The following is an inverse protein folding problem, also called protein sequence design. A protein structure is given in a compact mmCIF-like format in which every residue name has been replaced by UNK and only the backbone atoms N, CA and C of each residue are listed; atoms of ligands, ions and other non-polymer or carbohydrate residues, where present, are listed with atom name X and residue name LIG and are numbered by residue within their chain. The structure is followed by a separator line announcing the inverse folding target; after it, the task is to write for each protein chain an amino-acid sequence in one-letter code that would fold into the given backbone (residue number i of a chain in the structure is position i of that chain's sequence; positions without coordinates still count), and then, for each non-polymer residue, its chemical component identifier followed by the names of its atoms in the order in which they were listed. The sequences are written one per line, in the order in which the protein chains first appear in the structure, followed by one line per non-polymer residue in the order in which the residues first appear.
data_IF_433761401781
#
_entry.id   IF_433761401781
#
_cell.length_a   1.000
_cell.length_b   1.000
_cell.length_c   1.000
_cell.angle_alpha   90.00
_cell.angle_beta   90.00
_cell.angle_gamma   90.00
#
_symmetry.space_group_name_H-M   'P 1'
#
loop_
_entity.id
_entity.type
_entity.pdbx_description
1 polymer ?
#
# COMPACT_ATOMS: atom_id res chain seq x y z
N UNK A 1 4.23 22.33 -1.47
CA UNK A 1 3.69 21.41 -2.44
C UNK A 1 4.22 22.08 -3.81
N UNK A 2 5.31 22.03 -3.93
CA UNK A 2 5.73 22.36 -5.55
C UNK A 2 4.59 22.42 -6.98
N UNK A 3 3.52 22.96 -7.35
CA UNK A 3 2.92 22.73 -8.16
C UNK A 3 4.28 22.50 -9.55
N UNK A 4 3.80 21.84 -10.03
CA UNK A 4 4.88 21.45 -11.27
C UNK A 4 4.18 22.32 -12.43
N UNK A 5 3.92 23.30 -13.27
CA UNK A 5 3.26 24.11 -14.26
C UNK A 5 3.89 23.02 -15.36
N UNK A 6 2.63 22.02 -15.79
CA UNK A 6 2.58 21.58 -17.22
C UNK A 6 2.19 22.66 -18.04
N UNK A 7 3.35 22.63 -18.95
CA UNK A 7 3.68 23.62 -20.16
C UNK A 7 2.57 22.75 -21.12
N UNK A 8 2.01 23.26 -22.21
CA UNK A 8 1.52 22.95 -23.21
C UNK A 8 2.50 21.87 -24.25
N UNK A 9 3.76 21.95 -23.91
CA UNK A 9 4.84 21.25 -24.71
C UNK A 9 4.73 19.61 -23.73
N UNK A 10 4.53 19.91 -22.77
CA UNK A 10 4.03 18.36 -21.66
C UNK A 10 2.98 17.50 -21.85
N UNK A 11 1.92 17.91 -22.51
CA UNK A 11 1.06 17.51 -22.86
C UNK A 11 1.00 16.49 -24.07
N UNK A 12 2.14 16.83 -24.82
CA UNK A 12 2.34 16.23 -26.39
C UNK A 12 3.14 15.38 -26.04
N UNK A 13 3.81 15.11 -25.42
CA UNK A 13 4.61 13.92 -24.79
C UNK A 13 3.89 12.84 -24.08
N UNK A 14 4.35 12.04 -25.32
CA UNK A 14 3.97 10.02 -24.82
C UNK A 14 5.14 10.06 -23.63
N UNK A 15 4.13 9.40 -22.40
CA UNK A 15 5.50 9.32 -21.22
C UNK A 15 5.18 7.67 -21.54
N UNK A 16 6.28 7.03 -21.42
CA UNK A 16 6.00 5.53 -21.59
C UNK A 16 6.81 5.26 -20.04
N UNK A 17 6.13 4.78 -18.65
CA UNK A 17 6.60 4.30 -17.78
C UNK A 17 7.24 2.73 -17.63
N UNK A 18 7.72 1.85 -16.74
CA UNK A 18 8.28 1.02 -17.21
C UNK A 18 7.66 -0.24 -16.88
N UNK A 19 6.73 0.31 -16.09
CA UNK A 19 5.49 -0.87 -15.47
C UNK A 19 4.21 -1.02 -17.06
N UNK A 20 4.68 0.30 -18.02
CA UNK A 20 3.62 0.24 -19.00
C UNK A 20 4.67 -0.77 -20.16
N UNK A 21 5.81 -0.86 -20.40
CA UNK A 21 7.04 -1.28 -21.38
C UNK A 21 6.58 -2.72 -20.66
N UNK A 22 6.83 -2.97 -19.54
CA UNK A 22 6.29 -4.59 -19.16
C UNK A 22 5.28 -4.83 -19.18
N UNK A 23 4.29 -4.23 -19.33
CA UNK A 23 3.08 -5.06 -19.55
C UNK A 23 2.88 -5.45 -21.19
N UNK A 24 3.43 -4.12 -21.98
CA UNK A 24 3.23 -4.34 -22.93
C UNK A 24 3.77 -5.47 -24.03
N UNK A 25 5.38 -5.93 -23.13
CA UNK A 25 6.26 -7.25 -23.71
C UNK A 25 5.92 -8.34 -23.20
N UNK A 26 5.07 -8.54 -22.33
CA UNK A 26 4.30 -9.65 -21.77
C UNK A 26 2.70 -9.66 -22.70
N UNK A 27 2.01 -8.73 -22.81
CA UNK A 27 0.80 -9.32 -23.86
C UNK A 27 0.52 -7.45 -24.52
N UNK A 28 0.87 -7.26 -25.62
CA UNK A 28 0.18 -6.23 -26.07
C UNK A 28 -1.11 -5.69 -26.03
N UNK A 29 -2.19 -6.74 -25.73
CA UNK A 29 -3.21 -6.77 -25.78
C UNK A 29 -4.00 -5.93 -24.65
N UNK A 30 -3.07 -6.58 -23.22
CA UNK A 30 -3.18 -6.41 -22.33
C UNK A 30 -2.84 -4.65 -21.86
N UNK A 31 -2.01 -4.55 -22.30
CA UNK A 31 -1.32 -3.02 -22.15
C UNK A 31 -2.66 -1.85 -22.96
N UNK A 32 -2.94 -2.19 -24.44
CA UNK A 32 -3.78 -2.11 -25.04
C UNK A 32 -5.13 -1.71 -24.34
N UNK A 33 -5.40 -2.58 -23.51
CA UNK A 33 -6.53 -2.56 -22.67
C UNK A 33 -6.52 -1.15 -21.34
N UNK A 34 -5.54 -1.23 -20.69
CA UNK A 34 -5.28 -1.14 -19.89
C UNK A 34 -5.00 0.21 -19.84
N UNK A 35 -4.09 0.49 -20.45
CA UNK A 35 -3.59 2.11 -20.65
C UNK A 35 -3.90 2.76 -21.68
N UNK A 36 -4.36 2.34 -23.25
CA UNK A 36 -4.86 2.93 -23.92
C UNK A 36 -6.21 2.77 -24.09
N UNK A 37 -6.82 1.88 -23.68
CA UNK A 37 -8.71 2.27 -23.36
C UNK A 37 -8.72 2.01 -22.25
N UNK A 38 -8.21 2.23 -21.27
CA UNK A 38 -8.83 2.47 -19.64
C UNK A 38 -9.27 1.64 -18.67
N UNK A 39 -9.78 0.23 -19.52
CA UNK A 39 -10.33 -0.59 -19.14
C UNK A 39 -9.81 -1.71 -18.05
N UNK A 40 -9.66 -0.88 -16.77
CA UNK A 40 -9.78 -2.38 -15.44
C UNK A 40 -10.62 -2.63 -14.76
N UNK A 41 -10.56 -4.02 -14.84
CA UNK A 41 -11.41 -4.84 -13.73
C UNK A 41 -11.04 -4.05 -12.49
N UNK A 42 -12.28 -4.06 -11.79
CA UNK A 42 -12.29 -3.63 -10.08
C UNK A 42 -11.69 -4.33 -9.21
N UNK A 43 -10.51 -4.25 -9.26
CA UNK A 43 -9.75 -5.28 -8.36
C UNK A 43 -9.36 -4.27 -7.28
N UNK A 44 -8.87 -4.83 -6.21
CA UNK A 44 -8.20 -4.28 -5.06
C UNK A 44 -7.43 -5.56 -3.81
N UNK A 45 -6.37 -5.09 -3.63
CA UNK A 45 -5.33 -6.33 -3.43
C UNK A 45 -5.15 -5.93 -1.82
N UNK A 46 -4.99 -7.37 -0.54
CA UNK A 46 -4.73 -7.12 0.27
C UNK A 46 -3.36 -6.72 0.79
N UNK A 47 -2.25 -7.63 -0.42
CA UNK A 47 -0.95 -6.85 -0.24
C UNK A 47 -0.79 -4.98 -0.12
N UNK A 48 -1.69 -4.42 -0.58
CA UNK A 48 -1.75 -2.85 -0.79
C UNK A 48 -2.63 -2.76 0.36
N UNK A 49 -2.78 -3.11 1.38
CA UNK A 49 -3.58 -2.79 2.53
C UNK A 49 -2.45 -2.84 3.54
N UNK A 50 -2.09 -3.74 3.65
CA UNK A 50 -0.90 -5.03 4.41
C UNK A 50 0.46 -3.90 4.55
N UNK A 51 0.89 -3.48 3.06
CA UNK A 51 1.91 -2.94 3.07
C UNK A 51 2.12 -1.45 3.08
N UNK A 52 1.08 -0.80 3.30
CA UNK A 52 0.73 0.41 4.16
C UNK A 52 0.96 0.74 5.43
N UNK A 53 -0.09 -0.21 5.86
CA UNK A 53 0.23 -0.55 7.43
C UNK A 53 1.07 -1.21 7.95
N UNK A 54 1.44 -1.92 7.71
CA UNK A 54 3.17 -2.51 8.03
C UNK A 54 3.98 -1.53 7.75
N UNK A 55 3.71 -0.54 6.70
CA UNK A 55 4.72 0.22 6.50
C UNK A 55 4.98 1.57 7.70
N UNK A 56 3.88 2.05 7.70
CA UNK A 56 3.94 3.12 8.68
C UNK A 56 3.85 3.00 9.77
N UNK A 57 3.52 1.76 10.47
CA UNK A 57 4.11 1.79 11.32
C UNK A 57 5.18 0.94 12.04
N UNK A 58 5.82 0.90 11.19
CA UNK A 58 7.48 0.26 11.11
C UNK A 58 8.52 2.09 10.97
N UNK A 59 7.60 2.91 10.38
CA UNK A 59 8.29 4.05 9.95
C UNK A 59 7.95 4.64 11.46
N UNK A 60 6.75 4.72 12.27
CA UNK A 60 6.67 4.94 13.46
C UNK A 60 7.47 4.73 14.28
N UNK A 61 7.47 3.47 14.45
CA UNK A 61 9.07 2.79 15.57
C UNK A 61 10.17 3.61 15.30
N UNK A 62 10.58 3.57 13.94
CA UNK A 62 12.09 4.23 13.84
C UNK A 62 12.03 5.41 14.13
N UNK A 63 11.00 6.15 13.69
CA UNK A 63 10.79 7.56 13.51
C UNK A 63 10.81 8.31 15.61
N UNK A 64 10.63 7.06 15.91
CA UNK A 64 9.97 7.39 18.00
C UNK A 64 11.89 7.02 18.11
N UNK A 65 12.13 6.12 17.61
CA UNK A 65 13.93 5.88 17.44
C UNK A 65 14.80 7.26 17.38
N UNK A 66 14.38 7.54 16.61
CA UNK A 66 15.24 8.94 16.27
C UNK A 66 14.81 9.90 17.10
N UNK A 67 13.65 10.38 17.56
CA UNK A 67 12.70 11.23 18.25
C UNK A 67 13.24 11.76 19.67
N UNK A 68 13.18 10.49 20.22
CA UNK A 68 13.49 9.96 21.71
C UNK A 68 14.53 8.87 21.54
N UNK A 69 14.73 8.31 21.86
CA UNK A 69 15.92 6.61 22.10
C UNK A 69 14.57 5.28 22.00
N UNK A 70 15.89 4.58 21.91
CA UNK A 70 15.38 2.95 21.61
C UNK A 70 14.30 2.60 22.61
N UNK A 71 14.65 3.27 24.40
CA UNK A 71 14.15 2.90 25.24
C UNK A 71 12.40 3.51 25.02
N UNK A 72 12.07 4.91 24.34
CA UNK A 72 10.78 5.22 24.34
C UNK A 72 9.93 4.42 23.17
N UNK A 73 11.03 4.06 22.14
CA UNK A 73 10.59 3.25 20.64
C UNK A 73 10.13 1.94 21.58
N UNK A 74 10.54 1.18 22.32
CA UNK A 74 10.04 -0.14 22.97
C UNK A 74 8.91 -0.27 23.54
N UNK A 75 8.55 0.96 24.40
CA UNK A 75 7.20 1.21 24.52
C UNK A 75 6.24 1.32 23.62
N UNK A 76 6.28 1.19 22.76
CA UNK A 76 5.58 1.30 21.49
C UNK A 76 4.82 -0.04 21.73
N UNK A 77 3.36 0.54 21.70
CA UNK A 77 2.28 -0.73 21.63
C UNK A 77 2.17 -1.14 19.66
N UNK A 78 3.39 -1.48 19.09
CA UNK A 78 3.25 -1.56 17.70
C UNK A 78 2.36 -2.49 17.31
N UNK A 79 2.09 -3.82 17.78
CA UNK A 79 0.84 -4.60 17.28
C UNK A 79 -0.57 -3.60 16.81
N UNK A 80 -0.49 -2.95 18.54
CA UNK A 80 -1.96 -2.83 18.62
C UNK A 80 -1.85 -1.31 17.61
N UNK A 81 -0.73 -0.41 17.51
CA UNK A 81 -1.12 0.59 16.17
C UNK A 81 -0.87 -0.29 14.70
N UNK A 82 -0.37 -1.60 14.57
CA UNK A 82 -0.53 -1.88 13.41
C UNK A 82 -1.83 -2.38 12.87
N UNK A 83 -2.69 -3.26 13.94
CA UNK A 83 -4.22 -3.72 14.00
C UNK A 83 -5.07 -2.21 13.94
N UNK A 84 -4.67 -1.02 14.32
CA UNK A 84 -5.61 -0.10 13.96
C UNK A 84 -5.51 0.51 12.48
N UNK A 85 -3.99 0.60 12.26
CA UNK A 85 -4.26 1.10 11.04
C UNK A 85 -4.52 0.12 9.89
N UNK A 86 -3.98 -1.05 9.58
CA UNK A 86 -4.54 -1.91 9.02
C UNK A 86 -6.57 -1.80 8.86
N UNK A 87 -6.86 -2.03 10.08
CA UNK A 87 -8.08 -1.86 9.73
C UNK A 87 -8.81 -0.37 9.40
N UNK A 88 -8.16 0.13 9.39
CA UNK A 88 -8.04 1.47 8.67
C UNK A 88 -8.43 1.84 7.46
N UNK A 89 -6.95 1.02 6.91
CA UNK A 89 -6.79 0.88 5.43
C UNK A 89 -7.84 0.01 4.69
N UNK A 90 -8.35 -1.09 5.60
CA UNK A 90 -9.43 -2.00 5.08
C UNK A 90 -10.72 -1.11 4.68
N UNK A 91 -10.85 -0.53 5.71
CA UNK A 91 -12.45 0.09 5.23
C UNK A 91 -12.30 1.40 4.74
N UNK A 92 -10.81 2.17 4.68
CA UNK A 92 -11.22 3.12 3.67
C UNK A 92 -10.86 3.13 2.27
N UNK A 93 -10.39 1.81 1.81
CA UNK A 93 -10.06 1.40 0.75
C UNK A 93 -11.74 0.51 0.30
N UNK A 94 -12.42 -0.58 1.66
CA UNK A 94 -13.51 -0.77 1.51
C UNK A 94 -15.32 0.40 0.76
N UNK A 95 -14.77 1.33 1.53
CA UNK A 95 -15.92 2.52 1.21
C UNK A 95 -15.41 2.94 -0.45
N UNK A 96 -14.42 3.56 -0.35
CA UNK A 96 -13.74 3.60 -1.67
C UNK A 96 -13.94 2.72 -2.69
N UNK A 97 -13.77 1.48 -2.72
CA UNK A 97 -14.66 0.73 -3.99
C UNK A 97 -15.71 0.65 -4.28
N UNK A 98 -16.84 0.31 -2.73
CA UNK A 98 -18.33 0.26 -2.86
C UNK A 98 -18.51 1.44 -3.58
N UNK A 99 -18.25 2.68 -3.53
CA UNK A 99 -18.47 3.84 -3.86
C UNK A 99 -18.14 4.12 -5.24
N UNK A 100 -17.47 3.75 -5.87
CA UNK A 100 -16.87 2.85 -7.70
C UNK A 100 -17.62 1.89 -8.05
N UNK A 101 -17.72 1.32 -7.49
CA UNK A 101 -18.43 0.21 -7.99
C UNK A 101 -19.32 -0.59 -7.29
N UNK A 102 -20.25 -0.23 -7.11
CA UNK A 102 -21.30 -0.73 -6.27
C UNK A 102 -22.61 -1.92 -6.64
N UNK A 103 -21.31 -2.11 -7.61
CA UNK A 103 -22.51 -3.61 -8.34
C UNK A 103 -21.25 -5.23 -8.36
N UNK A 104 -20.12 -4.44 -7.48
CA UNK A 104 -19.19 -5.81 -6.96
C UNK A 104 -18.90 -5.61 -5.46
N UNK A 105 -18.59 -6.83 -5.34
CA UNK A 105 -18.51 -7.26 -4.13
C UNK A 105 -16.65 -6.64 -3.77
N UNK A 106 -16.49 -6.98 -2.85
CA UNK A 106 -15.43 -5.84 -2.13
C UNK A 106 -14.08 -7.23 -2.00
N UNK A 107 -12.96 -7.72 -2.99
CA UNK A 107 -12.52 -8.85 -2.84
C UNK A 107 -11.79 -9.18 -1.98
N UNK A 108 -11.73 -8.39 -0.98
CA UNK A 108 -10.60 -8.81 0.62
C UNK A 108 -11.52 -9.57 1.49
N UNK A 109 -11.59 -10.78 1.93
CA UNK A 109 -11.90 -10.66 2.92
C UNK A 109 -11.52 -10.53 4.52
N UNK A 110 -12.68 -10.97 5.70
CA UNK A 110 -11.80 -10.62 6.84
C UNK A 110 -11.01 -12.14 6.76
N UNK A 111 -11.16 -13.20 6.72
CA UNK A 111 -10.24 -14.03 6.99
C UNK A 111 -8.55 -14.07 6.16
N UNK A 112 -8.67 -13.40 5.27
CA UNK A 112 -7.49 -12.81 4.66
C UNK A 112 -6.50 -12.02 5.79
N UNK A 113 -7.61 -10.95 5.92
CA UNK A 113 -7.30 -9.93 7.32
C UNK A 113 -6.65 -10.56 8.24
N UNK A 114 -7.14 -11.31 8.65
CA UNK A 114 -6.97 -12.24 10.22
C UNK A 114 -5.37 -12.65 9.82
N UNK A 115 -5.25 -13.27 8.84
CA UNK A 115 -3.97 -13.98 8.46
C UNK A 115 -2.93 -12.86 8.07
N UNK A 116 -2.91 -11.91 7.00
CA UNK A 116 -2.02 -10.55 7.13
C UNK A 116 -1.95 -10.00 8.74
N UNK A 117 -2.91 -9.67 9.49
CA UNK A 117 -2.62 -9.46 10.98
C UNK A 117 -1.75 -10.32 11.39
N UNK A 118 -1.48 -11.62 11.55
CA UNK A 118 -0.62 -12.38 11.93
C UNK A 118 0.72 -12.57 11.41
N UNK A 119 0.48 -12.17 10.22
CA UNK A 119 1.63 -12.35 9.58
C UNK A 119 2.49 -10.81 9.99
N UNK A 120 2.17 -9.90 10.01
CA UNK A 120 2.45 -8.45 10.60
C UNK A 120 2.49 -8.83 11.70
N UNK A 121 2.18 -9.39 12.82
CA UNK A 121 2.72 -9.49 13.85
C UNK A 121 3.99 -9.95 14.62
N UNK A 122 4.53 -11.23 13.73
CA UNK A 122 5.65 -11.99 13.42
C UNK A 122 6.94 -11.06 12.47
N UNK A 123 6.25 -9.88 11.58
CA UNK A 123 7.50 -9.05 10.92
C UNK A 123 7.67 -8.01 12.19
N UNK A 124 6.76 -7.78 12.45
CA UNK A 124 7.09 -6.60 14.10
C UNK A 124 7.56 -7.17 14.52
N UNK A 125 7.83 -8.26 15.49
CA UNK A 125 8.47 -9.27 16.09
C UNK A 125 9.65 -9.73 16.20
N UNK A 126 10.04 -10.02 14.56
CA UNK A 126 11.40 -10.03 13.81
C UNK A 126 12.21 -8.82 14.03
N UNK A 127 10.94 -7.57 13.55
CA UNK A 127 11.93 -6.52 13.20
C UNK A 127 12.56 -5.85 14.82
N UNK A 128 11.98 -6.02 15.94
CA UNK A 128 12.28 -5.56 17.13
C UNK A 128 13.36 -6.33 17.99
N UNK A 129 13.07 -7.50 17.16
CA UNK A 129 14.22 -8.67 17.76
C UNK A 129 15.99 -8.11 17.48
N UNK A 130 15.76 -7.83 15.75
CA UNK A 130 16.72 -7.79 14.97
C UNK A 130 17.72 -6.09 14.86
N UNK A 131 16.73 -5.56 15.05
CA UNK A 131 16.87 -3.86 15.33
C UNK A 131 18.30 -3.76 15.29
N UNK A 132 19.31 -4.13 15.94
CA UNK A 132 20.70 -4.41 15.85
C UNK A 132 20.99 -4.23 14.46
N UNK A 133 20.83 -4.82 13.72
CA UNK A 133 21.25 -5.32 11.94
C UNK A 133 20.98 -4.38 11.21
N UNK A 134 19.81 -3.10 11.42
CA UNK A 134 19.66 -2.40 10.92
C UNK A 134 20.11 -1.09 10.82
#
# INVERSE_FOLDING_TARGET
MIKFFKTQEDEDKIRISHSQFKKWRECPKKWALRYRDGIRPPDESIHLVFGTAIHETLQDYLQKMYDDAAKGANRMDLKGRFNSLLKEEYDNRKEAFEEKHPDHEFPISKKEMVQFYRDGEQIIDYFRSNRSEY
#
